data_IF_479264410758
#
_entry.id   IF_479264410758
#
_cell.length_a   1.000
_cell.length_b   1.000
_cell.length_c   1.000
_cell.angle_alpha   90.00
_cell.angle_beta   90.00
_cell.angle_gamma   90.00
#
_symmetry.space_group_name_H-M   'P 1'
#
loop_
_entity.id
_entity.type
_entity.pdbx_description
1 polymer ?
#
# COMPACT_ATOMS: atom_id res chain seq x y z
N UNK A 1 -41.26 -17.42 -57.61
CA UNK A 1 -39.90 -17.27 -57.78
C UNK A 1 -39.53 -16.91 -56.79
N UNK A 2 -38.15 -17.91 -56.35
CA UNK A 2 -38.07 -17.78 -54.80
C UNK A 2 -36.21 -17.56 -54.87
N UNK A 3 -35.79 -16.57 -54.58
CA UNK A 3 -34.26 -16.16 -54.23
C UNK A 3 -34.13 -15.14 -52.95
N UNK A 4 -33.92 -15.71 -51.86
CA UNK A 4 -33.70 -14.81 -50.79
C UNK A 4 -32.81 -15.23 -50.40
N UNK A 5 -31.85 -14.15 -50.91
CA UNK A 5 -30.18 -13.98 -50.24
C UNK A 5 -30.17 -13.61 -49.08
N UNK A 6 -29.52 -14.59 -48.66
CA UNK A 6 -29.40 -14.26 -46.73
C UNK A 6 -28.11 -13.41 -46.89
N UNK A 7 -27.31 -12.09 -46.87
CA UNK A 7 -26.10 -11.89 -46.34
C UNK A 7 -25.78 -11.94 -44.85
N UNK A 8 -25.14 -13.42 -44.82
CA UNK A 8 -24.78 -13.10 -43.10
C UNK A 8 -23.18 -12.17 -43.39
N UNK A 9 -23.38 -10.99 -42.90
CA UNK A 9 -21.95 -9.99 -42.47
C UNK A 9 -21.82 -10.51 -41.35
N UNK A 10 -20.52 -11.11 -40.99
CA UNK A 10 -19.42 -11.37 -39.89
C UNK A 10 -19.21 -9.94 -39.24
N UNK A 11 -19.92 -10.12 -37.90
CA UNK A 11 -18.99 -9.46 -37.00
C UNK A 11 -17.99 -10.22 -36.29
N UNK A 12 -16.66 -9.64 -37.09
CA UNK A 12 -15.56 -9.53 -36.48
C UNK A 12 -15.32 -9.02 -35.13
N UNK A 13 -15.56 -9.47 -33.88
CA UNK A 13 -15.22 -8.96 -32.59
C UNK A 13 -13.61 -8.97 -32.46
N UNK A 14 -13.46 -7.69 -32.53
CA UNK A 14 -11.80 -7.33 -32.39
C UNK A 14 -11.75 -7.12 -31.13
N UNK A 15 -11.42 -8.44 -29.87
CA UNK A 15 -11.46 -8.32 -29.28
C UNK A 15 -9.94 -7.70 -28.68
N UNK A 16 -9.83 -5.92 -28.29
CA UNK A 16 -8.57 -5.38 -28.09
C UNK A 16 -7.99 -5.75 -26.87
N UNK A 17 -7.17 -6.74 -26.33
CA UNK A 17 -6.76 -6.70 -24.91
C UNK A 17 -6.38 -5.47 -24.29
N UNK A 18 -6.71 -4.83 -23.27
CA UNK A 18 -6.52 -4.16 -22.66
C UNK A 18 -5.77 -4.08 -21.37
N UNK A 19 -4.41 -4.11 -21.41
CA UNK A 19 -3.50 -3.97 -20.34
C UNK A 19 -3.97 -3.04 -19.00
N UNK A 20 -4.62 -3.79 -18.54
CA UNK A 20 -5.29 -2.28 -17.79
C UNK A 20 -4.50 -2.25 -16.17
N UNK A 21 -4.31 -1.09 -15.87
CA UNK A 21 -3.44 -0.37 -14.65
C UNK A 21 -4.32 -0.90 -13.12
N UNK A 22 -4.27 -1.24 -12.59
CA UNK A 22 -4.87 -1.26 -11.36
C UNK A 22 -4.28 -1.01 -10.14
N UNK A 23 -5.30 0.38 -9.37
CA UNK A 23 -5.10 0.64 -8.19
C UNK A 23 -5.30 -0.35 -7.03
N UNK A 24 -4.14 -0.45 -6.42
CA UNK A 24 -4.18 -1.22 -5.39
C UNK A 24 -4.08 -0.67 -3.91
N UNK A 25 -5.23 -1.00 -2.82
CA UNK A 25 -4.52 -0.47 -1.23
C UNK A 25 -4.33 -1.39 -0.65
N UNK A 26 -3.18 -0.73 0.50
CA UNK A 26 -2.63 -1.72 0.97
C UNK A 26 -1.82 -1.21 2.50
N UNK A 27 -1.64 -2.15 3.56
CA UNK A 27 -0.93 -0.98 4.67
C UNK A 27 0.02 -1.59 5.17
N UNK A 28 0.42 -1.31 5.94
CA UNK A 28 2.14 -1.56 6.60
C UNK A 28 2.22 -1.13 7.88
N UNK A 29 2.47 -1.59 8.65
CA UNK A 29 2.65 -1.29 10.19
C UNK A 29 4.49 -1.43 10.31
N UNK A 30 4.68 -0.31 10.68
CA UNK A 30 5.72 0.25 11.36
C UNK A 30 5.70 0.09 13.17
N UNK A 31 6.99 -0.12 13.57
CA UNK A 31 7.06 0.04 15.20
C UNK A 31 8.62 0.55 15.36
N UNK A 32 8.04 1.57 16.47
CA UNK A 32 9.47 2.61 16.91
C UNK A 32 10.61 1.78 17.80
N UNK A 33 11.44 2.18 18.02
CA UNK A 33 12.23 1.44 19.04
C UNK A 33 11.32 1.37 20.70
N UNK A 34 11.87 1.25 21.57
CA UNK A 34 11.34 1.80 23.32
C UNK A 34 11.78 2.66 23.68
N UNK A 35 10.66 3.72 24.37
CA UNK A 35 10.99 4.73 24.96
C UNK A 35 10.35 4.56 26.91
N UNK A 36 10.56 5.51 27.49
CA UNK A 36 10.47 5.64 29.05
C UNK A 36 9.37 6.39 29.19
N UNK A 37 9.23 7.34 28.35
CA UNK A 37 7.62 7.42 28.41
C UNK A 37 6.70 7.67 26.96
N UNK A 38 5.71 7.91 27.48
CA UNK A 38 4.35 8.07 26.32
C UNK A 38 4.46 8.80 25.14
N UNK A 39 4.94 10.08 25.41
CA UNK A 39 5.05 11.45 24.92
C UNK A 39 6.26 11.12 23.70
N UNK A 40 7.40 10.65 24.60
CA UNK A 40 8.54 10.00 23.70
C UNK A 40 8.04 9.29 22.60
N UNK A 41 7.41 8.43 22.92
CA UNK A 41 6.51 7.40 21.90
C UNK A 41 6.30 7.96 21.00
N UNK A 42 5.17 8.79 21.29
CA UNK A 42 4.21 9.57 20.00
C UNK A 42 5.03 10.55 19.28
N UNK A 43 6.20 10.91 20.05
CA UNK A 43 6.53 12.18 18.84
C UNK A 43 7.25 11.26 17.89
N UNK A 44 8.07 9.80 18.28
CA UNK A 44 8.93 8.98 17.54
C UNK A 44 8.22 8.48 16.68
N UNK A 45 6.43 8.24 16.93
CA UNK A 45 5.49 7.78 15.99
C UNK A 45 5.40 8.64 15.01
N UNK A 46 4.87 10.02 15.17
CA UNK A 46 4.95 10.77 14.45
C UNK A 46 5.69 11.39 13.07
N UNK A 47 7.48 11.33 14.02
CA UNK A 47 8.33 11.48 13.21
C UNK A 47 9.00 10.50 12.15
N UNK A 48 8.15 8.85 12.23
CA UNK A 48 8.65 8.34 11.12
C UNK A 48 7.23 8.01 10.71
N UNK A 49 6.00 8.41 11.05
CA UNK A 49 5.03 8.49 10.28
C UNK A 49 5.22 9.56 8.51
N UNK A 50 6.10 10.88 9.10
CA UNK A 50 6.43 12.04 8.10
C UNK A 50 7.66 11.32 7.46
N UNK A 51 8.63 10.44 8.13
CA UNK A 51 9.57 10.25 7.10
C UNK A 51 8.88 9.33 6.54
N UNK A 52 8.09 7.65 6.62
CA UNK A 52 7.97 7.33 6.10
C UNK A 52 6.94 8.03 4.65
N UNK A 53 6.58 9.27 4.95
CA UNK A 53 5.02 10.20 3.81
C UNK A 53 6.28 10.77 3.06
N UNK A 54 7.31 10.86 3.37
CA UNK A 54 8.82 12.16 2.97
C UNK A 54 9.32 11.47 1.74
N UNK A 55 9.80 9.77 2.10
CA UNK A 55 10.25 8.81 1.17
C UNK A 55 9.67 8.97 -0.43
N UNK A 56 11.04 9.11 -1.35
CA UNK A 56 11.02 8.63 -2.53
C UNK A 56 10.46 7.42 -2.95
N UNK A 57 9.88 7.66 -4.41
CA UNK A 57 9.31 6.35 -4.42
C UNK A 57 10.14 4.96 -4.74
N UNK A 58 11.63 4.90 -5.06
CA UNK A 58 12.47 3.97 -4.74
C UNK A 58 12.64 3.53 -3.25
N UNK A 59 12.26 4.59 -2.41
CA UNK A 59 12.82 3.69 -0.93
C UNK A 59 11.39 3.48 -0.27
N UNK A 60 10.15 3.77 -0.97
CA UNK A 60 8.88 3.58 -0.60
C UNK A 60 8.76 1.88 -1.61
N UNK A 61 9.22 1.56 -1.84
CA UNK A 61 8.93 0.30 -3.10
C UNK A 61 10.22 -0.86 -2.29
N UNK A 62 10.91 -0.20 -1.82
CA UNK A 62 12.06 -0.77 -0.73
C UNK A 62 11.43 -1.51 0.80
N UNK A 63 10.74 -0.11 1.29
CA UNK A 63 10.03 -0.42 2.62
C UNK A 63 8.36 -1.08 2.74
N UNK A 64 7.59 -0.77 1.54
CA UNK A 64 6.30 -0.98 1.59
C UNK A 64 6.37 -2.63 1.08
N UNK A 65 5.55 -3.07 1.55
CA UNK A 65 5.03 -4.88 0.62
C UNK A 65 4.48 -5.02 -0.63
N UNK A 66 5.33 -4.17 -1.90
CA UNK A 66 4.62 -4.14 -2.81
C UNK A 66 5.30 -5.27 -3.86
N UNK A 67 6.28 -5.75 -3.14
CA UNK A 67 6.93 -7.32 -4.06
C UNK A 67 6.23 -8.13 -4.18
N UNK A 68 4.43 -8.45 -4.11
CA UNK A 68 3.97 -9.23 -4.90
C UNK A 68 4.02 -9.02 -6.06
N UNK A 69 3.28 -7.42 -6.52
CA UNK A 69 3.39 -6.62 -7.17
C UNK A 69 3.99 -6.75 -8.58
N UNK A 70 3.67 -6.66 -10.18
CA UNK A 70 4.75 -6.24 -11.28
C UNK A 70 4.29 -4.75 -11.64
N UNK A 71 5.09 -4.28 -11.73
CA UNK A 71 5.23 -2.63 -12.49
C UNK A 71 4.95 -2.23 -11.53
N UNK A 72 4.98 -1.60 -10.54
CA UNK A 72 4.37 -1.21 -9.62
C UNK A 72 4.96 0.34 -9.25
N UNK A 73 4.28 1.32 -9.54
CA UNK A 73 4.07 2.40 -9.90
C UNK A 73 3.14 3.40 -9.08
N UNK A 74 3.90 4.93 -8.63
CA UNK A 74 2.87 5.82 -8.21
C UNK A 74 2.14 5.10 -7.02
N UNK A 75 3.44 4.78 -6.02
CA UNK A 75 2.97 4.27 -4.71
C UNK A 75 2.85 5.77 -3.75
N UNK A 76 1.53 5.91 -2.76
CA UNK A 76 1.02 6.91 -2.53
C UNK A 76 0.51 6.83 -1.32
N UNK A 77 1.48 7.25 -0.33
CA UNK A 77 1.01 7.57 1.23
C UNK A 77 0.35 7.91 2.01
N UNK A 78 -1.12 7.70 2.17
CA UNK A 78 -2.21 7.96 2.94
C UNK A 78 -1.69 8.62 4.05
N UNK A 79 -2.64 8.84 4.99
CA UNK A 79 -2.73 9.16 6.08
C UNK A 79 -2.24 7.66 7.01
N UNK A 80 -1.39 7.93 8.06
CA UNK A 80 -1.22 7.34 9.36
C UNK A 80 -1.63 7.10 9.96
N UNK A 81 -1.72 6.45 10.91
CA UNK A 81 -2.17 6.35 12.31
C UNK A 81 -1.37 6.18 13.06
N UNK A 82 -1.16 6.37 14.32
CA UNK A 82 -0.36 6.28 15.40
C UNK A 82 -0.67 6.05 16.71
N UNK A 83 -0.52 4.84 16.62
CA UNK A 83 -1.16 4.01 18.36
C UNK A 83 0.49 3.92 19.02
N UNK A 84 0.02 4.34 20.92
CA UNK A 84 0.98 4.04 21.52
C UNK A 84 0.77 2.95 22.57
N UNK A 85 1.54 1.47 22.44
CA UNK A 85 1.43 0.82 22.80
C UNK A 85 2.66 0.66 24.45
N UNK A 86 1.64 0.72 25.36
CA UNK A 86 2.46 0.21 26.73
C UNK A 86 2.74 -0.93 27.01
N UNK A 87 3.89 -1.38 27.47
CA UNK A 87 4.25 -3.17 27.86
C UNK A 87 5.67 -3.27 28.56
N UNK A 88 5.33 -4.45 29.36
CA UNK A 88 6.28 -4.32 30.40
C UNK A 88 7.05 -6.15 30.18
N UNK A 89 8.93 -5.99 30.18
CA UNK A 89 9.19 -7.46 29.86
C UNK A 89 9.35 -7.72 31.03
N UNK A 90 9.78 -7.14 31.85
CA UNK A 90 9.91 -7.34 33.16
C UNK A 90 9.51 -6.60 34.78
N UNK A 91 9.00 -7.15 35.79
CA UNK A 91 8.35 -6.77 36.68
C UNK A 91 9.11 -4.96 36.97
N UNK A 92 8.66 -4.12 36.73
CA UNK A 92 8.45 -2.87 37.14
C UNK A 92 9.21 -1.71 36.00
N UNK A 93 9.20 -2.41 35.20
CA UNK A 93 9.82 -1.66 33.98
C UNK A 93 9.04 -1.40 32.50
N UNK A 94 8.20 -0.75 32.49
CA UNK A 94 6.87 -0.12 32.13
C UNK A 94 7.79 0.55 30.76
N UNK A 95 7.35 0.46 29.61
CA UNK A 95 7.96 0.91 28.29
C UNK A 95 7.23 0.95 27.65
N UNK A 96 6.74 2.11 26.39
CA UNK A 96 6.31 2.64 25.72
C UNK A 96 6.85 2.59 23.97
N UNK A 97 6.64 1.85 23.01
CA UNK A 97 6.48 1.93 21.56
C UNK A 97 5.39 2.36 20.70
N UNK A 98 5.36 3.24 20.04
CA UNK A 98 4.65 3.43 18.40
C UNK A 98 4.75 2.66 18.06
N UNK A 99 3.50 2.50 17.57
CA UNK A 99 2.65 1.34 16.30
C UNK A 99 1.68 2.49 15.35
N UNK A 100 2.90 2.13 13.84
CA UNK A 100 2.77 3.56 13.05
C UNK A 100 1.77 2.51 12.03
N UNK A 101 0.96 2.69 11.61
CA UNK A 101 0.13 2.06 10.73
C UNK A 101 -0.26 3.33 9.47
N UNK A 102 -0.07 2.42 8.29
CA UNK A 102 0.53 3.68 6.96
C UNK A 102 -0.39 2.80 6.11
N UNK A 103 -1.55 3.01 5.36
CA UNK A 103 -2.08 3.18 4.33
C UNK A 103 -1.65 3.83 3.33
N UNK A 104 -1.34 2.79 2.18
CA UNK A 104 -0.75 3.93 1.03
C UNK A 104 -1.65 2.61 -0.04
N UNK A 105 -1.44 3.38 -1.32
CA UNK A 105 -1.86 3.13 -2.92
C UNK A 105 -0.54 2.88 -3.91
N UNK A 106 -0.92 2.09 -4.61
CA UNK A 106 -0.23 1.95 -5.72
C UNK A 106 -0.42 1.08 -7.04
N UNK A 107 -0.43 1.68 -8.37
CA UNK A 107 -0.71 1.24 -9.71
C UNK A 107 0.11 -0.09 -9.92
N UNK A 108 -0.44 -1.00 -10.10
CA UNK A 108 0.31 -2.36 -10.85
C UNK A 108 -0.24 -2.58 -11.56
N UNK A 109 0.08 -3.81 -12.40
CA UNK A 109 -0.58 -4.15 -13.82
C UNK A 109 -0.52 -5.96 -12.80
N UNK A 110 -2.18 -6.01 -13.35
CA UNK A 110 -2.20 -7.30 -13.05
C UNK A 110 -1.51 -7.97 -14.21
N UNK A 111 -0.68 -9.55 -13.36
CA UNK A 111 -0.29 -10.46 -14.18
C UNK A 111 -0.99 -11.02 -14.70
N UNK A 112 -2.07 -11.47 -15.69
CA UNK A 112 -2.31 -12.47 -16.23
C UNK A 112 -1.67 -14.05 -16.63
#
# INVERSE_FOLDING_TARGET
MKNTIILASGLLLASSAFASTTTVSDNATFKTDTYSSKAEAYNAGFDLSDSVKAMDQSQLRFNLPVQSYTLVKNINVGQSEVTVEEFANSNGDIQYRAIVDVDYQFNAKESN
#
